data_IF_270627638527
#
_entry.id   IF_270627638527
#
_cell.length_a   1.000
_cell.length_b   1.000
_cell.length_c   1.000
_cell.angle_alpha   90.00
_cell.angle_beta   90.00
_cell.angle_gamma   90.00
#
_symmetry.space_group_name_H-M   'P 1'
#
loop_
_entity.id
_entity.type
_entity.pdbx_description
1 polymer ?
#
# COMPACT_ATOMS: atom_id res chain seq x y z
N UNK A 1 18.02 25.37 -0.13
CA UNK A 1 16.67 25.44 0.43
C UNK A 1 16.31 27.61 0.50
N UNK A 2 16.89 28.13 -0.30
CA UNK A 2 16.74 29.23 -0.27
C UNK A 2 16.21 29.47 -1.63
N UNK A 3 14.84 29.70 -1.64
CA UNK A 3 14.03 30.40 -3.18
C UNK A 3 12.77 29.59 -2.93
N UNK A 4 12.87 28.04 -2.67
CA UNK A 4 11.10 27.89 -2.87
C UNK A 4 10.18 28.18 -2.21
N UNK A 5 9.13 28.50 -3.37
CA UNK A 5 7.65 29.11 -2.76
C UNK A 5 7.26 27.79 -1.29
N UNK A 6 6.62 29.34 -0.76
CA UNK A 6 6.12 28.28 0.60
C UNK A 6 5.19 27.14 0.73
N UNK A 7 5.94 26.21 0.86
CA UNK A 7 4.83 24.76 0.58
C UNK A 7 3.89 25.01 0.87
N UNK A 8 2.64 25.87 1.74
CA UNK A 8 1.32 25.82 1.80
C UNK A 8 1.07 26.46 0.85
N UNK A 9 1.56 27.29 0.52
CA UNK A 9 1.38 28.06 -1.51
C UNK A 9 1.05 27.22 -2.29
N UNK A 10 2.52 26.77 -2.73
CA UNK A 10 2.21 25.62 -3.82
C UNK A 10 1.72 24.57 -3.77
N UNK A 11 1.52 24.10 -2.18
CA UNK A 11 0.03 22.90 -2.00
C UNK A 11 -0.99 23.21 -2.42
N UNK A 12 -1.63 24.64 -2.01
CA UNK A 12 -2.86 25.20 -2.70
C UNK A 12 -2.95 25.10 -4.09
N UNK A 13 -2.08 25.96 -4.60
CA UNK A 13 -2.04 26.26 -6.28
C UNK A 13 -2.11 24.93 -6.62
N UNK A 14 -1.72 23.94 -6.25
CA UNK A 14 -1.62 22.35 -7.54
C UNK A 14 -3.48 21.58 -6.80
N UNK A 15 -3.45 22.18 -5.96
CA UNK A 15 -4.50 21.37 -5.68
C UNK A 15 -6.06 21.00 -5.94
N UNK A 16 -6.50 20.01 -6.79
CA UNK A 16 -7.74 20.02 -7.62
C UNK A 16 -9.03 21.18 -6.00
N UNK A 17 -9.67 21.54 -6.53
CA UNK A 17 -10.68 22.08 -5.52
C UNK A 17 -11.48 21.33 -5.24
N UNK A 18 -11.63 19.94 -5.44
CA UNK A 18 -12.17 18.65 -4.90
C UNK A 18 -11.48 17.81 -4.15
N UNK A 19 -12.23 17.59 -3.27
CA UNK A 19 -11.49 16.03 -2.55
C UNK A 19 -11.30 15.01 -3.10
N UNK A 20 -10.08 14.55 -3.77
CA UNK A 20 -9.90 13.73 -4.92
C UNK A 20 -10.59 11.89 -4.23
N UNK A 21 -11.04 11.98 -3.06
CA UNK A 21 -11.34 10.55 -2.14
C UNK A 21 -12.47 11.20 -1.82
N UNK A 22 -13.42 9.94 -1.78
CA UNK A 22 -15.12 10.27 -1.62
C UNK A 22 -14.90 10.47 -0.31
N UNK A 23 -14.04 9.90 0.49
CA UNK A 23 -14.63 9.83 2.23
C UNK A 23 -14.14 10.96 3.12
N UNK A 24 -13.27 12.15 1.86
CA UNK A 24 -13.04 12.98 2.87
C UNK A 24 -13.65 14.73 2.50
N UNK A 25 -14.30 14.34 4.13
CA UNK A 25 -15.26 15.86 4.00
C UNK A 25 -14.47 16.82 3.96
N UNK A 26 -14.39 18.07 3.80
CA UNK A 26 -14.08 19.38 4.02
C UNK A 26 -14.87 19.87 4.96
N UNK A 27 -13.92 20.10 5.80
CA UNK A 27 -14.16 21.05 7.23
C UNK A 27 -13.21 22.25 7.23
N UNK A 28 -14.19 23.46 7.24
CA UNK A 28 -13.35 24.79 7.57
C UNK A 28 -12.76 25.53 6.53
N UNK A 29 -12.94 24.53 4.98
CA UNK A 29 -12.28 25.16 3.79
C UNK A 29 -10.84 24.33 3.55
N UNK A 30 -10.88 23.89 4.40
CA UNK A 30 -9.53 23.35 3.88
C UNK A 30 -9.62 21.89 3.16
N UNK A 31 -8.45 21.77 1.91
CA UNK A 31 -9.19 21.09 1.13
C UNK A 31 -8.29 19.23 1.39
N UNK A 32 -8.34 19.52 2.26
CA UNK A 32 -6.88 18.13 2.42
C UNK A 32 -7.40 17.37 3.38
N UNK A 33 -8.30 17.84 4.58
CA UNK A 33 -9.07 16.83 5.40
C UNK A 33 -7.82 15.92 5.83
N UNK A 34 -6.82 16.42 6.02
CA UNK A 34 -5.01 15.41 6.10
C UNK A 34 -5.11 15.44 7.68
N UNK A 35 -5.57 15.99 8.75
CA UNK A 35 -5.20 15.63 9.71
C UNK A 35 -3.83 16.51 10.70
N UNK A 36 -2.92 17.05 9.20
CA UNK A 36 -1.81 17.47 10.04
C UNK A 36 -2.04 19.08 10.16
N UNK A 37 -3.34 19.77 9.89
CA UNK A 37 -2.95 20.78 10.71
C UNK A 37 -3.89 21.36 12.03
N UNK A 38 -3.04 21.83 12.53
CA UNK A 38 -3.11 22.32 14.17
C UNK A 38 -5.05 22.58 14.60
N UNK A 39 -5.32 23.31 13.46
CA UNK A 39 -6.65 23.45 13.33
C UNK A 39 -7.88 22.34 13.40
N UNK A 40 -7.51 21.12 12.84
CA UNK A 40 -8.23 19.92 12.56
C UNK A 40 -8.45 19.17 13.32
N UNK A 41 -9.82 18.73 13.69
CA UNK A 41 -9.95 17.33 13.99
C UNK A 41 -9.49 16.18 13.45
N UNK A 42 -8.68 15.76 13.89
CA UNK A 42 -8.11 14.35 13.28
C UNK A 42 -8.51 12.79 13.20
N UNK A 43 -8.87 12.57 12.12
CA UNK A 43 -10.17 10.98 11.79
C UNK A 43 -9.02 10.39 11.01
N UNK A 44 -9.32 8.84 11.66
CA UNK A 44 -8.26 7.81 11.24
C UNK A 44 -8.70 7.78 9.68
N UNK A 45 -7.85 7.82 8.78
CA UNK A 45 -8.23 7.61 7.30
C UNK A 45 -8.43 6.15 6.50
N UNK A 46 -7.19 6.00 7.49
CA UNK A 46 -6.45 4.36 7.15
C UNK A 46 -6.02 3.55 8.19
N UNK A 47 -6.40 2.93 8.18
CA UNK A 47 -6.33 1.51 9.58
C UNK A 47 -5.04 1.02 8.71
N UNK A 48 -4.05 0.37 9.51
CA UNK A 48 -3.29 -0.84 9.30
C UNK A 48 -3.61 -1.95 9.87
N UNK A 49 -3.82 -2.90 9.78
CA UNK A 49 -3.58 -4.41 9.97
C UNK A 49 -2.89 -5.18 9.82
N UNK A 50 -1.82 -5.63 10.59
CA UNK A 50 -1.00 -6.59 10.38
C UNK A 50 -1.12 -8.09 10.42
N UNK A 51 -1.65 -8.62 9.20
CA UNK A 51 -2.04 -10.33 9.16
C UNK A 51 -1.47 -11.30 9.29
N UNK A 52 -0.14 -10.59 9.24
CA UNK A 52 0.90 -11.98 9.45
C UNK A 52 2.32 -11.38 9.95
N UNK A 53 3.32 -12.09 10.15
CA UNK A 53 4.53 -12.05 10.54
C UNK A 53 5.49 -12.54 9.35
N UNK A 54 5.21 -13.47 8.42
CA UNK A 54 5.73 -14.30 7.57
C UNK A 54 6.01 -13.55 6.30
N UNK A 55 6.88 -13.46 5.76
CA UNK A 55 7.84 -13.34 4.40
C UNK A 55 7.78 -13.89 3.89
N UNK A 56 8.28 -14.13 2.32
CA UNK A 56 8.79 -15.04 1.35
C UNK A 56 10.03 -14.22 0.98
N UNK A 57 10.28 -13.07 1.62
CA UNK A 57 11.66 -12.48 1.10
C UNK A 57 12.08 -12.07 2.87
N UNK A 58 13.38 -11.83 2.30
CA UNK A 58 14.53 -11.67 3.58
C UNK A 58 15.15 -10.25 3.17
N UNK A 59 14.98 -8.92 3.03
CA UNK A 59 14.97 -7.61 2.71
C UNK A 59 15.97 -7.35 3.57
N UNK A 60 17.59 -6.81 3.39
CA UNK A 60 18.38 -6.27 4.49
C UNK A 60 17.99 -5.03 5.08
N UNK A 61 17.21 -4.60 4.22
CA UNK A 61 16.20 -2.93 4.67
C UNK A 61 15.05 -3.91 4.76
N UNK A 62 14.56 -3.90 5.86
CA UNK A 62 12.96 -4.35 6.12
C UNK A 62 13.00 -4.03 8.12
N UNK A 63 11.98 -2.51 8.16
CA UNK A 63 11.64 -1.89 9.03
C UNK A 63 10.75 -3.04 9.93
N UNK A 64 10.12 -3.82 9.46
CA UNK A 64 9.29 -5.00 10.34
C UNK A 64 10.10 -6.23 10.81
N UNK A 65 11.45 -6.03 10.42
CA UNK A 65 11.99 -7.93 10.12
C UNK A 65 11.65 -8.74 10.24
N UNK A 66 10.60 -8.81 9.00
CA UNK A 66 9.76 -10.17 8.93
C UNK A 66 10.54 -10.95 8.32
N UNK A 67 10.07 -12.51 9.01
CA UNK A 67 10.69 -13.64 9.07
C UNK A 67 12.00 -13.75 9.58
N UNK A 68 12.42 -13.19 10.65
CA UNK A 68 13.25 -13.34 11.94
C UNK A 68 13.00 -13.83 13.20
N UNK A 69 11.50 -13.36 13.36
CA UNK A 69 11.07 -13.98 14.53
C UNK A 69 9.32 -13.57 14.36
N UNK A 70 9.17 -15.21 13.97
CA UNK A 70 7.44 -15.07 13.46
C UNK A 70 6.87 -15.42 15.09
N UNK A 71 6.00 -14.41 15.39
CA UNK A 71 5.35 -14.71 16.04
C UNK A 71 4.11 -15.50 15.95
N UNK A 72 2.91 -16.26 16.44
CA UNK A 72 1.82 -16.93 16.26
C UNK A 72 1.37 -16.53 15.20
N UNK A 73 0.90 -17.21 13.73
CA UNK A 73 -0.01 -16.58 12.86
C UNK A 73 -1.16 -15.69 14.12
N UNK A 74 -1.45 -14.54 13.60
CA UNK A 74 -3.26 -13.83 13.74
C UNK A 74 -4.31 -15.17 13.07
N UNK A 75 -4.82 -15.25 13.99
CA UNK A 75 -6.38 -15.92 13.81
C UNK A 75 -7.19 -15.50 12.84
N UNK A 76 -7.95 -15.71 12.26
CA UNK A 76 -9.30 -14.92 11.38
C UNK A 76 -10.34 -14.14 12.47
N UNK A 77 -10.35 -14.32 13.83
CA UNK A 77 -10.69 -14.38 14.76
C UNK A 77 -10.05 -12.70 15.12
N UNK A 78 -8.78 -12.90 15.21
CA UNK A 78 -8.66 -11.70 15.76
C UNK A 78 -7.68 -10.68 15.14
N UNK A 79 -7.74 -10.98 13.63
CA UNK A 79 -8.04 -10.12 12.77
C UNK A 79 -9.26 -9.31 12.22
N UNK A 80 -10.68 -10.26 12.60
CA UNK A 80 -12.02 -9.39 13.04
C UNK A 80 -11.62 -8.41 13.92
N UNK A 81 -11.49 -8.87 14.98
CA UNK A 81 -11.78 -8.69 16.54
C UNK A 81 -10.25 -7.04 16.19
N UNK A 82 -9.97 -6.92 15.61
CA UNK A 82 -8.71 -5.89 14.98
C UNK A 82 -9.85 -4.81 14.52
N UNK A 83 -10.44 -4.96 13.20
CA UNK A 83 -11.13 -4.41 11.96
C UNK A 83 -12.50 -4.03 12.86
N UNK A 84 -13.28 -5.04 14.06
CA UNK A 84 -14.27 -4.32 14.68
C UNK A 84 -13.72 -2.77 15.71
N UNK A 85 -12.47 -3.06 16.20
CA UNK A 85 -12.03 -2.30 17.00
C UNK A 85 -11.92 -0.44 16.11
N UNK A 86 -10.97 -1.27 15.53
CA UNK A 86 -10.35 0.29 14.03
C UNK A 86 -11.96 0.80 13.53
N UNK A 87 -13.16 -0.08 13.28
CA UNK A 87 -14.48 0.58 12.95
C UNK A 87 -14.87 1.15 14.10
N UNK A 88 -14.96 0.96 15.24
CA UNK A 88 -15.33 1.45 16.54
C UNK A 88 -14.66 2.59 16.65
N UNK A 89 -13.49 2.57 16.62
CA UNK A 89 -12.44 3.87 17.17
C UNK A 89 -12.99 5.18 16.01
N UNK A 90 -13.10 4.89 14.75
CA UNK A 90 -12.69 5.50 13.37
C UNK A 90 -14.09 6.09 12.74
N UNK A 91 -14.81 5.10 12.68
CA UNK A 91 -16.12 5.64 11.62
C UNK A 91 -15.59 4.51 10.52
N UNK A 92 -16.06 5.60 9.89
CA UNK A 92 -15.66 5.13 8.14
C UNK A 92 -14.62 5.45 7.80
N UNK A 93 -13.67 4.33 7.64
CA UNK A 93 -12.38 4.38 7.38
C UNK A 93 -11.68 3.57 6.21
N UNK A 94 -11.03 3.59 5.46
CA UNK A 94 -10.27 2.85 4.81
C UNK A 94 -9.18 1.64 5.39
N UNK A 95 -9.28 0.26 5.19
CA UNK A 95 -7.98 -0.61 5.71
C UNK A 95 -6.77 -0.81 5.08
N UNK A 96 -5.44 -1.21 5.44
CA UNK A 96 -4.19 -1.66 4.35
C UNK A 96 -4.20 -2.56 5.49
N UNK A 97 -4.17 -3.93 4.62
CA UNK A 97 -3.18 -5.10 4.94
C UNK A 97 -2.02 -5.58 4.99
N UNK A 98 -1.64 -5.39 6.00
CA UNK A 98 0.07 -5.49 5.90
C UNK A 98 0.81 -6.65 6.96
N UNK A 99 2.11 -6.47 7.31
CA UNK A 99 2.37 -7.07 7.68
C UNK A 99 4.25 -7.80 7.37
N UNK A 100 4.18 -8.77 7.86
CA UNK A 100 5.72 -9.59 6.44
C UNK A 100 5.23 -9.55 5.49
N UNK A 101 4.50 -10.60 4.33
CA UNK A 101 4.54 -10.19 3.21
C UNK A 101 2.88 -11.19 3.09
N UNK A 102 1.39 -10.16 2.88
CA UNK A 102 0.06 -10.57 3.18
C UNK A 102 -0.24 -11.38 2.19
N UNK A 103 0.41 -11.93 1.10
CA UNK A 103 0.33 -12.77 0.16
C UNK A 103 0.60 -13.98 0.36
N UNK A 104 1.52 -14.00 1.61
CA UNK A 104 1.60 -15.48 1.73
C UNK A 104 0.94 -15.97 2.42
N UNK A 105 -0.08 -15.35 2.73
CA UNK A 105 -1.33 -16.04 3.67
C UNK A 105 -2.32 -16.74 2.30
N UNK A 106 -3.17 -18.18 2.65
CA UNK A 106 -3.76 -18.69 1.43
C UNK A 106 -5.24 -17.78 1.74
N UNK A 107 -5.45 -17.69 3.22
CA UNK A 107 -6.64 -17.09 3.52
C UNK A 107 -7.08 -15.10 3.49
N UNK A 108 -5.72 -14.62 2.56
CA UNK A 108 -6.44 -13.85 2.85
C UNK A 108 -7.47 -13.29 1.24
N UNK A 109 -7.79 -14.03 0.80
CA UNK A 109 -9.22 -13.93 0.11
C UNK A 109 -10.36 -13.84 0.55
N UNK A 110 -10.28 -14.59 2.67
CA UNK A 110 -11.37 -14.54 3.10
C UNK A 110 -11.08 -12.69 4.07
N UNK A 111 -9.78 -12.77 4.62
CA UNK A 111 -9.42 -11.13 5.09
C UNK A 111 -10.05 -10.23 4.43
N UNK A 112 -10.23 -10.02 3.20
CA UNK A 112 -10.34 -9.35 2.19
C UNK A 112 -11.98 -9.44 2.40
N UNK A 113 -12.76 -10.31 2.11
CA UNK A 113 -14.44 -10.49 2.36
C UNK A 113 -14.66 -9.81 3.94
N UNK A 114 -13.98 -10.34 4.97
CA UNK A 114 -14.12 -9.68 6.13
C UNK A 114 -14.05 -8.26 6.31
N UNK A 115 -13.51 -8.04 5.64
CA UNK A 115 -13.02 -6.04 5.69
C UNK A 115 -14.16 -5.96 5.23
N UNK A 116 -14.54 -6.06 3.33
CA UNK A 116 -15.72 -5.49 2.80
C UNK A 116 -17.24 -5.70 3.59
N UNK A 117 -17.39 -6.71 4.19
CA UNK A 117 -18.75 -7.53 5.34
C UNK A 117 -18.93 -6.19 6.28
N UNK A 118 -17.39 -5.65 6.65
CA UNK A 118 -17.60 -4.47 7.51
C UNK A 118 -18.06 -3.21 7.11
N UNK A 119 -17.53 -3.09 5.93
CA UNK A 119 -17.80 -1.70 5.11
C UNK A 119 -17.06 -1.06 5.61
N UNK A 120 -15.86 -1.34 5.20
CA UNK A 120 -14.31 -0.37 4.97
C UNK A 120 -14.51 -0.14 3.74
N UNK A 121 -14.03 1.59 3.41
CA UNK A 121 -14.18 2.56 2.28
C UNK A 121 -13.75 2.05 1.40
N UNK A 122 -12.25 1.50 1.65
CA UNK A 122 -11.28 1.14 0.33
C UNK A 122 -10.35 -0.10 1.54
N UNK A 123 -10.48 -1.41 0.68
CA UNK A 123 -9.58 -2.54 1.11
C UNK A 123 -7.73 -1.89 0.57
N UNK A 124 -7.34 -2.10 0.78
CA UNK A 124 -5.64 -1.90 -0.10
C UNK A 124 -4.76 -3.16 1.12
N UNK A 125 -3.78 -3.35 0.12
CA UNK A 125 -2.76 -4.71 0.49
C UNK A 125 -1.22 -4.07 0.10
N UNK A 126 -0.21 -4.17 1.31
CA UNK A 126 0.87 -4.30 0.95
C UNK A 126 1.59 -5.26 0.71
N UNK A 127 2.14 -5.22 -0.29
CA UNK A 127 2.62 -6.80 -0.97
C UNK A 127 3.63 -6.61 -1.66
N UNK A 128 4.85 -6.96 -1.45
CA UNK A 128 5.92 -7.27 -2.68
C UNK A 128 5.72 -7.92 -3.84
N UNK A 129 4.62 -8.31 -4.02
CA UNK A 129 4.10 -8.20 -5.53
C UNK A 129 4.63 -9.65 -5.90
N UNK A 130 5.66 -10.59 -5.34
CA UNK A 130 6.07 -11.64 -5.91
C UNK A 130 5.12 -13.18 -6.14
N UNK A 131 3.85 -13.16 -5.35
CA UNK A 131 2.75 -14.43 -5.58
C UNK A 131 2.05 -13.42 -6.60
N UNK A 132 1.30 -12.00 -6.56
CA UNK A 132 1.12 -11.74 -7.88
C UNK A 132 1.44 -11.64 -9.25
N UNK A 133 2.83 -11.61 -9.54
CA UNK A 133 3.20 -11.76 -10.23
C UNK A 133 3.61 -13.66 -11.00
N UNK A 134 3.72 -14.40 -10.43
CA UNK A 134 3.92 -15.95 -10.57
C UNK A 134 3.08 -16.41 -10.56
N UNK A 135 1.85 -16.40 -9.80
CA UNK A 135 0.96 -17.21 -9.82
C UNK A 135 -0.75 -16.30 -10.56
N UNK A 136 -0.88 -17.30 -11.40
CA UNK A 136 -2.52 -16.85 -12.17
C UNK A 136 -3.07 -16.93 -11.59
N UNK A 137 -4.24 -16.00 -12.06
CA UNK A 137 -5.42 -15.86 -11.79
C UNK A 137 -5.54 -15.17 -10.21
N UNK A 138 -4.24 -14.99 -9.43
CA UNK A 138 -4.43 -14.92 -8.28
C UNK A 138 -5.00 -13.44 -7.46
N UNK A 139 -4.43 -12.21 -8.67
CA UNK A 139 -4.91 -11.15 -8.85
C UNK A 139 -6.54 -11.27 -9.11
N UNK A 140 -6.94 -11.78 -9.76
CA UNK A 140 -8.34 -12.05 -10.26
C UNK A 140 -9.46 -12.37 -8.94
N UNK A 141 -8.88 -13.33 -8.18
CA UNK A 141 -9.34 -14.02 -6.64
C UNK A 141 -9.51 -12.55 -5.37
N UNK A 142 -8.14 -12.05 -5.55
CA UNK A 142 -8.05 -10.78 -4.83
C UNK A 142 -9.25 -9.51 -4.93
N UNK A 143 -9.22 -9.48 -6.21
CA UNK A 143 -10.52 -8.75 -7.28
C UNK A 143 -11.64 -9.13 -6.14
N UNK A 144 -12.25 -10.27 -7.14
CA UNK A 144 -13.42 -10.92 -6.15
C UNK A 144 -14.03 -11.00 -4.75
N UNK A 145 -12.80 -11.29 -4.05
CA UNK A 145 -12.60 -10.99 -2.60
C UNK A 145 -13.47 -9.53 -2.11
N UNK A 146 -12.39 -8.45 -3.03
CA UNK A 146 -12.99 -7.06 -2.88
C UNK A 146 -12.06 -6.17 -2.58
N UNK A 147 -11.13 -6.76 -2.91
CA UNK A 147 -9.52 -5.96 -3.02
C UNK A 147 -10.03 -4.74 -3.97
N UNK A 148 -9.49 -3.19 -3.41
CA UNK A 148 -9.45 -2.40 -4.17
C UNK A 148 -7.99 -1.87 -4.66
N UNK A 149 -6.92 -1.93 -4.07
CA UNK A 149 -5.74 -1.69 -4.38
C UNK A 149 -4.75 -2.60 -3.86
N UNK A 150 -3.17 -2.42 -4.50
CA UNK A 150 -1.78 -2.40 -3.55
C UNK A 150 -1.13 -1.83 -3.64
N UNK A 151 -0.52 -2.05 -2.36
CA UNK A 151 0.33 -1.22 -2.30
C UNK A 151 2.08 -1.73 -2.83
N UNK A 152 2.73 -1.84 -4.11
CA UNK A 152 3.26 -2.51 -4.63
C UNK A 152 5.18 -2.12 -4.68
N UNK A 153 5.99 -2.73 -3.80
CA UNK A 153 6.79 -2.54 -3.59
C UNK A 153 7.88 -3.15 -4.33
N UNK A 154 8.39 -1.54 -4.83
CA UNK A 154 8.67 -1.60 -6.40
C UNK A 154 9.70 -0.58 -6.49
N UNK A 155 11.66 -0.95 -5.71
CA UNK A 155 12.58 -0.05 -5.44
C UNK A 155 13.27 1.16 -6.85
N UNK A 156 12.81 0.18 -7.87
CA UNK A 156 13.78 0.68 -9.19
C UNK A 156 13.12 0.22 -10.15
N UNK A 157 13.38 0.83 -11.44
CA UNK A 157 13.00 0.28 -12.91
C UNK A 157 14.39 -0.57 -13.28
N UNK A 158 15.06 -1.13 -12.39
CA UNK A 158 16.15 -2.07 -12.42
C UNK A 158 16.15 -3.45 -11.74
N UNK A 159 17.32 -4.54 -11.59
CA UNK A 159 17.42 -5.47 -10.88
C UNK A 159 18.48 -5.51 -9.65
N UNK A 160 19.57 -4.17 -9.94
CA UNK A 160 20.46 -4.30 -9.43
C UNK A 160 20.25 -3.40 -7.75
N UNK A 161 19.07 -2.26 -8.23
CA UNK A 161 18.44 -2.09 -6.64
C UNK A 161 18.08 -2.76 -5.84
N UNK A 162 17.26 -3.76 -6.52
CA UNK A 162 16.39 -5.03 -5.90
C UNK A 162 16.90 -6.04 -5.33
N UNK A 163 18.24 -6.20 -6.09
CA UNK A 163 19.12 -7.12 -5.20
C UNK A 163 19.74 -6.85 -4.07
N UNK A 164 20.53 -5.63 -4.02
CA UNK A 164 20.75 -4.67 -2.99
C UNK A 164 19.77 -4.34 -1.55
N UNK A 165 18.61 -3.74 -1.75
CA UNK A 165 17.39 -3.71 -1.26
C UNK A 165 16.71 -4.55 -0.46
N UNK A 166 16.35 -5.98 -1.43
CA UNK A 166 15.34 -6.99 -1.11
C UNK A 166 16.53 -8.21 -1.08
N UNK A 167 17.49 -8.58 -1.22
CA UNK A 167 18.30 -9.53 -1.33
C UNK A 167 17.57 -10.76 -2.53
N UNK A 168 17.23 -9.85 -3.69
CA UNK A 168 17.36 -10.50 -4.99
C UNK A 168 17.20 -10.39 -6.16
N UNK A 169 16.96 -10.22 -7.43
CA UNK A 169 16.35 -9.69 -8.52
C UNK A 169 14.92 -10.61 -8.46
N UNK A 170 13.88 -9.27 -8.61
CA UNK A 170 12.48 -9.30 -8.71
C UNK A 170 11.67 -8.90 -9.96
N UNK A 171 12.76 -7.92 -10.55
CA UNK A 171 11.65 -6.53 -11.75
C UNK A 171 10.69 -7.31 -12.62
N UNK A 172 11.05 -9.00 -12.97
CA UNK A 172 9.88 -9.21 -14.09
C UNK A 172 8.88 -9.80 -13.07
N UNK A 173 8.56 -9.97 -11.71
CA UNK A 173 7.81 -10.81 -10.91
C UNK A 173 7.07 -9.72 -10.58
N UNK A 174 7.76 -8.11 -10.37
CA UNK A 174 6.82 -6.90 -9.74
C UNK A 174 6.23 -6.33 -11.47
N UNK A 175 6.76 -6.43 -12.97
CA UNK A 175 5.94 -6.14 -13.86
C UNK A 175 4.75 -6.41 -14.28
N UNK A 176 4.95 -8.69 -14.07
CA UNK A 176 3.77 -9.14 -13.98
C UNK A 176 2.68 -9.04 -12.75
N UNK A 177 2.86 -8.48 -11.74
CA UNK A 177 1.95 -8.05 -10.78
C UNK A 177 1.32 -6.80 -11.19
N UNK A 178 2.52 -6.38 -11.84
CA UNK A 178 1.49 -4.70 -11.87
C UNK A 178 0.57 -5.36 -13.48
N UNK A 179 1.02 -5.90 -14.24
CA UNK A 179 0.13 -6.26 -15.25
C UNK A 179 -0.91 -6.79 -14.97
N UNK A 180 -1.02 -8.21 -13.88
CA UNK A 180 -2.16 -8.74 -13.52
C UNK A 180 -2.88 -8.01 -12.39
N UNK A 181 -2.98 -7.16 -11.41
CA UNK A 181 -3.64 -6.07 -10.90
C UNK A 181 -4.36 -4.92 -11.80
N UNK A 182 -4.07 -4.57 -13.09
CA UNK A 182 -4.39 -4.06 -14.09
C UNK A 182 -5.96 -4.41 -14.83
N UNK A 183 -5.27 -5.98 -15.27
CA UNK A 183 -6.11 -6.41 -15.56
C UNK A 183 -7.13 -7.61 -14.80
N UNK A 184 -6.98 -7.41 -13.79
CA UNK A 184 -8.11 -7.99 -12.98
C UNK A 184 -8.88 -6.27 -12.20
N UNK A 185 -8.81 -5.61 -12.54
CA UNK A 185 -8.87 -3.77 -11.91
C UNK A 185 -8.80 -3.67 -10.71
N UNK A 186 -7.90 -4.36 -10.12
CA UNK A 186 -7.00 -3.86 -8.77
C UNK A 186 -5.94 -2.47 -9.16
N UNK A 187 -6.03 -1.22 -8.57
CA UNK A 187 -5.39 -0.22 -8.54
C UNK A 187 -3.86 -0.04 -7.60
N UNK A 188 -2.60 -0.09 -8.73
CA UNK A 188 -1.47 -0.63 -8.36
C UNK A 188 -0.59 1.12 -7.93
N UNK A 189 -0.37 1.33 -6.43
CA UNK A 189 0.98 2.41 -6.11
C UNK A 189 2.23 2.20 -6.19
N UNK A 190 2.73 2.32 -6.49
CA UNK A 190 4.08 2.13 -6.37
C UNK A 190 4.82 2.89 -5.15
N UNK A 191 5.67 1.43 -3.98
CA UNK A 191 6.05 2.21 -3.02
C UNK A 191 8.09 1.74 -3.13
N UNK A 192 8.65 2.83 -3.00
CA UNK A 192 9.91 2.73 -3.43
C UNK A 192 10.51 3.35 -1.67
N UNK A 193 11.52 2.15 -1.72
CA UNK A 193 12.69 2.08 -0.29
C UNK A 193 13.61 3.05 -1.22
N UNK A 194 13.38 4.62 -0.98
CA UNK A 194 14.85 5.37 -1.59
C UNK A 194 16.61 5.37 -0.34
N UNK A 195 17.10 4.70 -0.96
CA UNK A 195 18.98 4.80 -0.23
C UNK A 195 19.46 5.26 -0.87
N UNK A 196 20.39 6.41 -0.34
CA UNK A 196 21.41 6.93 -1.24
C UNK A 196 22.54 6.10 -1.61
N UNK A 197 23.12 6.10 -2.94
CA UNK A 197 23.99 5.71 -3.30
C UNK A 197 23.24 4.03 -3.84
N UNK A 198 22.17 3.61 -3.53
CA UNK A 198 21.95 2.49 -4.18
C UNK A 198 20.78 3.04 -5.29
N UNK A 199 19.76 3.70 -4.97
CA UNK A 199 18.83 4.32 -6.05
C UNK A 199 18.01 5.66 -6.00
N UNK A 200 18.51 6.59 -5.23
CA UNK A 200 18.13 7.70 -4.83
C UNK A 200 18.32 8.98 -5.92
N UNK A 201 19.22 8.40 -7.07
CA UNK A 201 19.59 9.20 -8.04
C UNK A 201 18.55 9.05 -9.48
N UNK A 202 17.68 7.61 -9.23
CA UNK A 202 17.47 6.35 -10.46
C UNK A 202 15.60 6.63 -10.07
N UNK A 203 15.17 7.51 -9.68
CA UNK A 203 13.50 7.56 -9.67
C UNK A 203 13.28 7.91 -10.22
N UNK A 204 13.61 8.33 -11.07
CA UNK A 204 12.57 8.59 -12.30
C UNK A 204 12.41 8.34 -13.27
N UNK A 205 13.33 7.00 -13.60
CA UNK A 205 13.14 5.64 -14.52
C UNK A 205 11.93 5.39 -14.04
N UNK A 206 11.51 5.08 -12.89
CA UNK A 206 10.88 4.34 -11.90
C UNK A 206 9.36 4.86 -12.11
N UNK A 207 9.28 6.15 -12.44
CA UNK A 207 7.93 7.06 -12.14
C UNK A 207 7.67 6.87 -14.01
N UNK A 208 8.86 6.98 -14.32
CA UNK A 208 8.34 6.97 -16.16
C UNK A 208 7.68 5.37 -16.30
N UNK A 209 8.41 4.22 -15.60
CA UNK A 209 7.75 2.46 -15.92
C UNK A 209 6.49 2.60 -15.16
N UNK A 210 6.39 3.41 -13.70
CA UNK A 210 4.88 2.92 -13.43
C UNK A 210 3.99 3.89 -14.17
N UNK A 211 4.43 4.82 -15.04
CA UNK A 211 3.28 5.94 -15.44
C UNK A 211 2.66 5.20 -16.78
N UNK A 212 4.14 4.01 -17.52
CA UNK A 212 3.53 3.57 -19.05
C UNK A 212 2.38 1.95 -18.42
N UNK A 213 2.45 2.03 -17.15
CA UNK A 213 1.97 0.61 -16.42
C UNK A 213 0.79 0.45 -16.18
N UNK A 214 0.31 1.85 -16.21
CA UNK A 214 -0.91 2.12 -15.31
C UNK A 214 -0.87 2.77 -13.88
N UNK A 215 0.53 2.15 -12.96
CA UNK A 215 0.91 2.53 -11.69
C UNK A 215 0.34 4.21 -11.26
N UNK A 216 0.12 4.27 -9.98
CA UNK A 216 0.12 5.76 -9.46
C UNK A 216 0.82 6.23 -8.42
#
# INVERSE_FOLDING_TARGET
WRGMPDFRSWVRDKTPSHPRHPFVERERGCPFDCGLCPDHAQHTCTGLIEVTGRCNLRCPVCYASAGEQVAPEPSLERIAFQMDRLRQASGACNVQLSGGEPTVRDDLPEIIRMAKARGFALIQCNTNGLRLGTEPGYAASLREAGLDSVYLQCDAADDAAHEILRGRRCLPEKLEAIRACGEAGIGVVLVATVAAGVNADRLWPLVEMGLRLGAH
#
